data_IF_399078472465
#
_entry.id   IF_399078472465
#
_cell.length_a   1.000
_cell.length_b   1.000
_cell.length_c   1.000
_cell.angle_alpha   90.00
_cell.angle_beta   90.00
_cell.angle_gamma   90.00
#
_symmetry.space_group_name_H-M   'P 1'
#
loop_
_entity.id
_entity.type
_entity.pdbx_description
1 polymer ?
#
# COMPACT_ATOMS: atom_id res chain seq x y z
N UNK A 1 -3.23 30.85 -39.89
CA UNK A 1 -2.40 30.31 -38.97
C UNK A 1 -2.59 31.54 -38.26
N UNK A 2 -3.36 31.93 -36.96
CA UNK A 2 -2.76 32.65 -36.12
C UNK A 2 -1.12 32.08 -35.14
N UNK A 3 -0.13 33.32 -35.08
CA UNK A 3 0.81 33.33 -34.10
C UNK A 3 0.96 33.58 -32.95
N UNK A 4 0.58 32.70 -32.22
CA UNK A 4 1.24 32.87 -30.52
C UNK A 4 2.44 33.58 -29.98
N UNK A 5 2.77 34.19 -30.43
CA UNK A 5 3.85 35.21 -29.80
C UNK A 5 4.19 35.00 -28.25
N UNK A 6 4.89 33.55 -27.66
CA UNK A 6 5.11 33.68 -26.38
C UNK A 6 6.15 34.28 -26.01
N UNK A 7 5.95 35.68 -25.42
CA UNK A 7 6.45 36.82 -24.88
C UNK A 7 8.10 36.03 -23.98
N UNK A 8 9.02 35.59 -24.24
CA UNK A 8 10.30 35.53 -23.24
C UNK A 8 10.12 36.96 -22.85
N UNK A 9 10.03 37.46 -21.42
CA UNK A 9 10.86 38.35 -20.94
C UNK A 9 12.21 37.89 -20.51
N UNK A 10 13.27 38.75 -21.52
CA UNK A 10 14.62 38.20 -21.58
C UNK A 10 15.42 38.95 -20.13
N UNK A 11 15.71 38.49 -19.02
CA UNK A 11 16.18 38.80 -18.17
C UNK A 11 17.97 39.60 -18.08
N UNK A 12 17.52 40.73 -18.69
CA UNK A 12 19.21 41.72 -18.65
C UNK A 12 20.35 41.35 -18.01
N UNK A 13 21.39 40.46 -18.76
CA UNK A 13 22.46 40.72 -18.54
C UNK A 13 23.09 40.08 -19.10
N UNK A 14 23.83 40.03 -20.14
CA UNK A 14 25.23 40.69 -20.39
C UNK A 14 25.17 41.27 -21.67
N UNK A 15 25.97 42.64 -21.62
CA UNK A 15 26.56 43.55 -22.66
C UNK A 15 27.81 42.96 -23.15
N UNK A 16 27.29 43.53 -24.78
CA UNK A 16 28.79 43.80 -25.54
C UNK A 16 29.45 43.22 -26.62
N UNK A 17 29.17 43.05 -27.61
CA UNK A 17 30.24 43.36 -28.23
C UNK A 17 30.75 41.80 -29.21
N UNK A 18 30.57 41.79 -30.82
CA UNK A 18 31.41 41.57 -32.09
C UNK A 18 32.10 40.12 -31.71
N UNK A 19 31.98 39.27 -33.04
CA UNK A 19 32.89 38.38 -33.32
C UNK A 19 33.41 37.45 -32.25
N UNK A 20 32.76 36.37 -32.28
CA UNK A 20 33.21 34.91 -33.05
C UNK A 20 31.82 34.08 -32.89
N UNK A 21 31.95 33.54 -34.28
CA UNK A 21 31.31 32.22 -34.84
C UNK A 21 31.79 31.22 -33.47
N UNK A 22 30.80 30.97 -32.92
CA UNK A 22 30.57 29.42 -32.62
C UNK A 22 29.56 29.00 -32.95
N UNK A 23 29.29 27.80 -33.44
CA UNK A 23 28.14 26.88 -33.67
C UNK A 23 27.73 26.43 -32.94
N UNK A 24 27.02 27.11 -31.38
CA UNK A 24 26.27 26.38 -30.94
C UNK A 24 24.99 26.66 -31.31
N UNK A 25 24.47 25.14 -31.90
CA UNK A 25 23.52 25.19 -32.65
C UNK A 25 22.40 24.96 -31.13
N UNK A 26 21.63 25.98 -30.74
CA UNK A 26 20.66 26.09 -30.30
C UNK A 26 19.24 26.50 -31.51
N UNK A 27 18.96 25.14 -31.51
CA UNK A 27 17.87 25.16 -32.00
C UNK A 27 16.86 25.35 -31.52
N UNK A 28 16.27 26.45 -31.79
CA UNK A 28 15.00 26.87 -30.77
C UNK A 28 13.87 25.72 -31.38
N UNK A 29 14.03 24.98 -30.42
CA UNK A 29 13.23 23.88 -30.66
C UNK A 29 11.80 24.73 -30.65
N UNK A 30 11.03 24.88 -31.96
CA UNK A 30 10.05 25.80 -31.76
C UNK A 30 8.94 24.24 -31.72
N UNK A 31 8.22 24.54 -30.97
CA UNK A 31 7.24 23.65 -29.97
C UNK A 31 6.16 23.61 -31.26
N UNK A 32 5.63 22.45 -32.01
CA UNK A 32 4.48 22.84 -32.89
C UNK A 32 3.06 22.93 -31.82
N UNK A 33 2.72 24.54 -32.52
CA UNK A 33 1.33 24.53 -31.72
C UNK A 33 0.29 23.51 -32.47
N UNK A 34 -0.14 22.73 -32.16
CA UNK A 34 -1.22 21.84 -32.23
C UNK A 34 -1.10 20.36 -31.27
N UNK A 35 -0.20 19.86 -30.52
CA UNK A 35 -0.25 18.79 -29.89
C UNK A 35 -1.53 18.48 -28.96
N UNK A 36 -2.14 19.66 -28.55
CA UNK A 36 -3.00 19.50 -27.73
C UNK A 36 -4.34 19.29 -27.93
N UNK A 37 -5.61 18.85 -27.23
CA UNK A 37 -6.48 18.73 -27.55
C UNK A 37 -7.32 20.08 -28.11
N UNK A 38 -8.82 20.24 -28.75
CA UNK A 38 -8.79 21.77 -28.57
C UNK A 38 -9.33 22.44 -27.28
N UNK A 39 -9.60 21.23 -26.02
CA UNK A 39 -10.13 22.12 -25.24
C UNK A 39 -8.83 22.21 -23.96
N UNK A 40 -7.79 21.70 -24.34
CA UNK A 40 -6.70 21.71 -23.59
C UNK A 40 -5.44 23.21 -24.30
N UNK A 41 -4.74 23.56 -23.64
CA UNK A 41 -3.60 24.39 -24.08
C UNK A 41 -2.28 23.57 -23.27
N UNK A 42 -0.98 24.10 -23.94
CA UNK A 42 0.44 23.82 -23.61
C UNK A 42 1.00 24.31 -23.00
N UNK A 43 0.78 23.96 -21.20
CA UNK A 43 1.76 24.35 -20.47
C UNK A 43 2.92 23.90 -20.19
N UNK A 44 4.03 24.72 -19.88
CA UNK A 44 5.33 24.51 -20.44
C UNK A 44 5.78 23.66 -18.93
N UNK A 45 5.26 23.35 -17.93
CA UNK A 45 5.47 22.48 -16.61
C UNK A 45 4.14 21.89 -16.23
N UNK A 46 4.52 21.03 -15.46
CA UNK A 46 3.24 20.28 -14.96
C UNK A 46 2.78 20.57 -13.69
N UNK A 47 1.18 20.77 -13.88
CA UNK A 47 0.58 21.59 -12.74
C UNK A 47 0.31 20.48 -11.62
N UNK A 48 0.61 21.04 -10.10
CA UNK A 48 0.47 20.64 -9.41
C UNK A 48 -0.52 19.47 -8.76
N UNK A 49 -1.52 20.23 -9.77
CA UNK A 49 -2.81 19.81 -9.43
C UNK A 49 -3.59 20.37 -10.60
N UNK A 50 -4.67 19.45 -11.28
CA UNK A 50 -5.76 19.93 -12.83
C UNK A 50 -6.93 19.18 -12.03
N UNK A 51 -7.93 20.53 -12.00
CA UNK A 51 -9.00 20.02 -11.82
C UNK A 51 -10.27 19.35 -12.60
N UNK A 52 -10.09 18.35 -11.80
CA UNK A 52 -11.79 17.38 -12.45
C UNK A 52 -12.77 17.81 -12.01
N UNK A 53 -13.81 16.72 -12.61
CA UNK A 53 -15.47 16.84 -11.89
C UNK A 53 -15.87 16.81 -10.48
N UNK A 54 -14.71 16.14 -9.80
CA UNK A 54 -14.37 15.68 -8.65
C UNK A 54 -13.59 16.70 -7.63
N UNK A 55 -12.38 17.29 -7.87
CA UNK A 55 -11.50 17.81 -7.43
C UNK A 55 -11.63 19.34 -7.87
N UNK A 56 -11.95 20.45 -7.82
CA UNK A 56 -11.60 22.00 -7.62
C UNK A 56 -9.61 22.85 -7.53
N UNK A 57 -9.21 21.32 -6.86
CA UNK A 57 -7.69 22.24 -6.58
C UNK A 57 -8.02 23.04 -5.54
N UNK A 58 -9.04 23.59 -5.17
CA UNK A 58 -9.22 24.31 -3.82
C UNK A 58 -8.52 24.25 -2.63
N UNK A 59 -8.31 23.26 -1.97
CA UNK A 59 -7.63 22.78 -1.23
C UNK A 59 -6.05 22.21 -1.28
N UNK A 60 -5.55 22.13 -2.20
CA UNK A 60 -4.19 21.54 -2.57
C UNK A 60 -3.07 22.41 -2.21
N UNK A 61 -2.15 21.91 -1.46
CA UNK A 61 -0.57 22.48 -1.22
C UNK A 61 0.03 22.16 -1.86
N UNK A 62 0.28 23.19 -3.03
CA UNK A 62 1.64 23.02 -4.42
C UNK A 62 2.68 23.30 -3.28
N UNK A 63 3.80 22.44 -4.32
CA UNK A 63 5.72 22.91 -3.80
C UNK A 63 5.50 23.63 -4.27
N UNK A 64 6.36 24.60 -3.79
CA UNK A 64 7.28 25.76 -4.30
C UNK A 64 7.70 25.73 -5.47
N UNK A 65 8.53 24.71 -5.66
CA UNK A 65 9.20 24.48 -7.14
C UNK A 65 7.90 23.88 -8.51
N UNK A 66 8.74 24.27 -9.36
CA UNK A 66 7.98 23.83 -10.28
C UNK A 66 9.11 22.55 -11.43
N UNK A 67 7.71 21.82 -12.06
CA UNK A 67 8.35 20.54 -12.72
C UNK A 67 8.63 20.60 -14.84
N UNK A 68 9.54 21.33 -15.05
CA UNK A 68 9.48 21.73 -16.39
C UNK A 68 9.45 20.58 -17.71
N UNK A 69 8.05 20.21 -17.62
CA UNK A 69 8.02 19.22 -18.68
C UNK A 69 6.57 19.77 -19.03
N UNK A 70 6.82 20.01 -20.68
CA UNK A 70 5.71 20.49 -21.66
C UNK A 70 4.32 19.54 -21.25
N UNK A 71 3.62 19.70 -20.74
CA UNK A 71 2.10 18.72 -21.05
C UNK A 71 0.85 19.88 -21.42
N UNK A 72 -0.35 19.01 -22.01
CA UNK A 72 -1.31 19.30 -22.36
C UNK A 72 -2.35 19.52 -20.95
N UNK A 73 -2.64 20.77 -20.70
CA UNK A 73 -3.97 21.00 -19.56
C UNK A 73 -5.04 21.36 -20.27
N UNK A 74 -6.01 21.44 -19.54
CA UNK A 74 -7.27 21.78 -19.68
C UNK A 74 -7.58 23.24 -19.33
N UNK A 75 -8.24 23.92 -20.11
CA UNK A 75 -8.10 25.31 -20.59
C UNK A 75 -9.11 25.96 -19.34
N UNK A 76 -9.02 27.44 -19.03
CA UNK A 76 -10.17 27.75 -18.44
C UNK A 76 -11.61 27.63 -18.77
N UNK A 77 -11.77 26.95 -17.64
CA UNK A 77 -13.94 26.75 -17.60
C UNK A 77 -13.94 25.25 -18.11
N UNK A 78 -12.71 24.37 -18.34
CA UNK A 78 -12.68 23.26 -18.77
C UNK A 78 -12.18 22.21 -17.01
N UNK A 79 -12.62 21.63 -17.00
CA UNK A 79 -12.01 20.31 -16.01
C UNK A 79 -11.78 18.66 -16.48
N UNK A 80 -11.08 18.16 -16.41
CA UNK A 80 -10.35 16.35 -16.92
C UNK A 80 -11.52 15.53 -16.20
N UNK A 81 -11.98 15.00 -17.07
CA UNK A 81 -13.13 14.00 -16.77
C UNK A 81 -12.84 12.83 -17.97
N UNK A 82 -12.45 11.41 -17.10
CA UNK A 82 -12.59 10.47 -17.97
C UNK A 82 -11.15 10.32 -19.50
N UNK A 83 -10.13 11.24 -19.29
CA UNK A 83 -9.24 11.73 -19.60
C UNK A 83 -9.51 13.00 -20.50
N UNK A 84 -10.94 13.21 -20.50
CA UNK A 84 -10.96 14.36 -21.99
C UNK A 84 -11.13 15.70 -20.60
N UNK A 85 -10.69 17.03 -21.86
CA UNK A 85 -11.20 18.29 -21.37
C UNK A 85 -12.47 18.44 -20.93
N UNK A 86 -13.42 18.50 -20.32
CA UNK A 86 -15.04 18.79 -20.88
C UNK A 86 -15.55 20.40 -20.05
N UNK A 87 -16.34 20.88 -20.72
CA UNK A 87 -17.32 22.36 -19.63
C UNK A 87 -17.18 21.80 -18.23
N UNK A 88 -16.80 22.87 -17.22
CA UNK A 88 -17.17 22.19 -15.69
C UNK A 88 -18.92 22.04 -15.86
N UNK A 89 -19.82 22.96 -16.45
CA UNK A 89 -21.13 22.66 -16.79
C UNK A 89 -21.64 20.96 -17.13
N UNK A 90 -20.62 20.50 -17.71
CA UNK A 90 -21.12 19.28 -18.50
C UNK A 90 -20.22 18.19 -17.66
N UNK A 91 -19.86 18.08 -15.89
CA UNK A 91 -19.86 17.03 -15.34
C UNK A 91 -21.43 16.46 -15.47
N UNK A 92 -20.97 15.36 -15.15
CA UNK A 92 -22.06 14.66 -14.72
C UNK A 92 -22.73 14.88 -13.19
N UNK A 93 -23.91 14.70 -13.43
CA UNK A 93 -25.09 15.28 -12.05
C UNK A 93 -24.09 14.20 -10.87
N UNK A 94 -22.94 14.58 -9.72
CA UNK A 94 -22.94 13.96 -8.75
C UNK A 94 -24.66 13.15 -8.17
N UNK A 95 -24.53 11.83 -8.57
CA UNK A 95 -26.19 11.22 -7.87
C UNK A 95 -26.05 12.09 -6.55
N UNK A 96 -26.50 12.81 -6.06
CA UNK A 96 -26.42 12.41 -4.41
C UNK A 96 -27.10 11.47 -3.69
N UNK A 97 -25.96 11.16 -2.77
CA UNK A 97 -25.80 10.16 -2.23
C UNK A 97 -27.41 10.23 -1.40
N UNK A 98 -28.66 9.63 -1.77
CA UNK A 98 -29.53 10.25 -1.49
C UNK A 98 -29.65 10.05 0.40
N UNK A 99 -29.32 9.11 1.28
CA UNK A 99 -29.06 9.07 2.38
C UNK A 99 -28.21 8.10 2.84
N UNK A 100 -27.24 7.77 3.98
CA UNK A 100 -25.91 7.52 4.09
C UNK A 100 -27.19 5.99 5.08
N UNK A 101 -26.41 4.85 5.10
CA UNK A 101 -27.15 3.62 6.22
C UNK A 101 -26.89 4.15 7.80
N UNK A 102 -27.64 3.64 8.34
CA UNK A 102 -27.76 4.04 9.57
C UNK A 102 -26.57 3.99 10.63
N UNK A 103 -26.19 4.95 11.34
CA UNK A 103 -24.17 5.28 11.72
C UNK A 103 -23.55 5.33 10.76
N UNK A 104 -23.57 5.98 9.79
CA UNK A 104 -22.79 6.76 8.20
C UNK A 104 -22.99 8.12 8.11
N UNK A 105 -22.15 8.56 8.17
CA UNK A 105 -22.31 10.10 7.92
C UNK A 105 -21.17 10.32 6.40
N UNK A 106 -22.19 11.48 6.02
CA UNK A 106 -21.86 11.43 4.18
C UNK A 106 -20.72 12.66 4.31
N UNK A 107 -19.67 11.66 3.78
CA UNK A 107 -18.14 12.79 3.97
C UNK A 107 -17.58 12.92 2.81
N UNK A 108 -17.54 14.19 2.52
CA UNK A 108 -16.97 14.78 0.48
C UNK A 108 -15.75 13.71 0.63
N UNK A 109 -14.96 12.93 0.94
CA UNK A 109 -13.87 13.01 0.29
C UNK A 109 -14.16 11.07 1.55
N UNK A 110 -13.51 9.91 1.00
CA UNK A 110 -13.35 8.62 1.52
C UNK A 110 -12.52 8.95 2.67
N UNK A 111 -12.70 8.21 3.81
CA UNK A 111 -11.82 8.02 5.34
C UNK A 111 -10.54 7.45 4.83
N UNK A 112 -9.22 8.22 5.00
CA UNK A 112 -8.01 7.63 5.04
C UNK A 112 -8.11 6.51 5.27
N UNK A 113 -8.31 6.19 6.51
CA UNK A 113 -8.62 4.95 7.20
C UNK A 113 -10.18 4.52 7.98
N UNK A 114 -10.89 3.65 7.92
CA UNK A 114 -12.30 3.22 8.64
C UNK A 114 -12.19 2.05 9.29
N UNK A 115 -12.12 2.34 10.62
CA UNK A 115 -11.56 0.97 11.64
C UNK A 115 -12.93 0.05 11.56
N UNK A 116 -12.65 -1.05 12.17
CA UNK A 116 -13.24 -2.69 11.61
C UNK A 116 -12.92 -3.16 13.12
N UNK A 117 -13.97 -4.32 12.66
CA UNK A 117 -13.69 -5.28 14.26
C UNK A 117 -12.57 -5.88 13.86
N UNK A 118 -11.27 -5.59 13.00
CA UNK A 118 -10.29 -6.65 13.20
C UNK A 118 -8.93 -5.26 13.14
N UNK A 119 -9.40 -3.87 12.84
CA UNK A 119 -8.53 -2.74 13.08
C UNK A 119 -8.90 -1.50 13.50
N UNK A 120 -8.31 -0.79 14.09
CA UNK A 120 -8.43 0.35 14.60
C UNK A 120 -8.10 1.36 14.01
N UNK A 121 -7.40 1.46 13.27
CA UNK A 121 -6.68 2.74 12.19
C UNK A 121 -5.55 3.11 13.55
N UNK A 122 -5.36 2.82 14.30
CA UNK A 122 -4.31 2.98 15.61
C UNK A 122 -2.55 3.19 14.73
N UNK A 123 -2.11 2.87 13.88
CA UNK A 123 -1.08 2.78 13.82
C UNK A 123 -0.74 3.17 11.49
N UNK A 124 -1.72 4.15 11.38
CA UNK A 124 -2.55 4.60 9.90
C UNK A 124 -1.69 5.93 9.93
N UNK A 125 -1.24 6.49 9.06
CA UNK A 125 -0.39 7.26 8.18
C UNK A 125 -1.31 8.17 7.61
N UNK A 126 -2.30 9.05 7.75
CA UNK A 126 -2.85 9.42 6.55
C UNK A 126 -2.08 10.52 5.53
N UNK A 127 -1.53 10.07 3.78
CA UNK A 127 -0.60 10.79 3.16
C UNK A 127 -2.24 11.43 2.30
N UNK A 128 -2.88 12.71 2.67
CA UNK A 128 -4.23 13.21 2.16
C UNK A 128 -4.01 12.98 0.46
N UNK A 129 -4.53 12.29 -0.13
CA UNK A 129 -4.88 13.16 -1.79
C UNK A 129 -6.38 13.15 -1.41
N UNK A 130 -6.36 14.83 -1.38
CA UNK A 130 -8.26 15.20 -1.98
C UNK A 130 -8.88 14.50 -2.72
N UNK A 131 -8.95 13.42 -2.57
CA UNK A 131 -10.40 12.95 -3.59
C UNK A 131 -11.26 13.36 -3.50
N UNK A 132 -12.37 14.32 -4.02
CA UNK A 132 -13.29 15.02 -3.67
C UNK A 132 -14.35 13.93 -4.21
N UNK A 133 -14.80 12.49 -3.77
CA UNK A 133 -15.55 11.25 -3.84
C UNK A 133 -16.36 11.41 -2.84
N UNK A 134 -17.67 12.15 -2.70
CA UNK A 134 -18.55 11.60 -1.54
C UNK A 134 -18.80 10.15 -1.19
N UNK A 135 -19.05 10.10 -0.07
CA UNK A 135 -19.16 8.44 0.52
C UNK A 135 -19.79 8.62 1.77
N UNK A 136 -20.50 7.38 2.10
CA UNK A 136 -20.79 7.08 3.41
C UNK A 136 -19.38 6.50 4.27
N UNK A 137 -19.02 7.51 5.45
CA UNK A 137 -18.09 6.40 6.02
C UNK A 137 -18.89 6.32 7.29
N UNK A 138 -18.50 5.53 8.42
CA UNK A 138 -18.41 5.17 9.95
C UNK A 138 -19.06 6.75 10.69
N UNK A 139 -19.99 6.55 11.30
CA UNK A 139 -19.51 8.01 12.18
C UNK A 139 -18.90 7.79 13.46
N UNK A 140 -18.13 8.49 14.17
CA UNK A 140 -17.08 8.70 15.09
C UNK A 140 -17.77 7.58 16.29
N UNK A 141 -16.92 6.64 16.62
CA UNK A 141 -17.18 5.61 17.59
C UNK A 141 -17.82 4.31 17.16
N UNK A 142 -17.77 4.20 15.86
CA UNK A 142 -18.25 3.00 15.18
C UNK A 142 -17.42 2.42 14.12
N UNK A 143 -17.56 1.13 14.04
CA UNK A 143 -16.74 0.35 13.29
C UNK A 143 -17.08 -0.66 12.05
N UNK A 144 -16.75 -0.56 10.81
CA UNK A 144 -17.23 -1.49 9.47
C UNK A 144 -17.29 -2.87 9.93
N UNK A 145 -18.11 -3.26 9.95
CA UNK A 145 -18.76 -5.00 9.84
C UNK A 145 -19.77 -5.15 8.64
N UNK A 146 -18.95 -6.23 8.23
CA UNK A 146 -20.12 -6.77 7.22
C UNK A 146 -20.68 -5.89 5.88
N UNK A 147 -20.09 -4.49 5.60
CA UNK A 147 -20.69 -3.95 5.03
C UNK A 147 -21.53 -2.68 5.55
N UNK A 148 -21.48 -2.97 6.81
CA UNK A 148 -22.18 -1.69 7.57
C UNK A 148 -21.84 -0.97 8.97
N UNK A 149 -21.98 0.12 9.51
CA UNK A 149 -21.35 0.53 10.89
C UNK A 149 -22.17 -0.45 11.85
N UNK A 150 -21.57 -0.57 13.06
CA UNK A 150 -21.83 -1.46 14.01
C UNK A 150 -21.14 -0.74 15.31
N UNK A 151 -21.62 -0.48 16.43
CA UNK A 151 -20.59 -0.21 17.30
C UNK A 151 -20.12 -1.27 17.98
N UNK A 152 -18.57 -1.24 18.65
CA UNK A 152 -17.93 -2.11 18.81
C UNK A 152 -17.81 -3.11 19.36
N UNK A 153 -18.98 -3.10 20.36
CA UNK A 153 -19.49 -4.23 21.80
C UNK A 153 -20.61 -5.11 20.84
N UNK A 154 -20.22 -4.85 19.57
CA UNK A 154 -21.76 -6.29 18.46
C UNK A 154 -20.59 -6.80 17.71
N UNK A 155 -19.07 -6.13 17.49
CA UNK A 155 -18.02 -6.87 16.74
C UNK A 155 -18.05 -8.83 17.47
N UNK A 156 -18.17 -9.15 16.67
CA UNK A 156 -17.65 -10.94 16.83
C UNK A 156 -16.96 -10.98 17.81
N UNK A 157 -17.50 -11.96 18.57
CA UNK A 157 -16.59 -12.37 20.18
C UNK A 157 -15.78 -13.73 19.82
N UNK A 158 -14.66 -13.31 20.14
CA UNK A 158 -13.43 -14.96 19.49
C UNK A 158 -13.28 -15.31 21.26
N UNK A 159 -13.05 -16.95 21.66
CA UNK A 159 -12.60 -17.43 22.81
C UNK A 159 -11.24 -16.82 23.34
N UNK A 160 -10.79 -16.76 24.22
CA UNK A 160 -10.06 -16.13 25.50
C UNK A 160 -8.55 -16.11 24.38
N UNK A 161 -7.64 -15.17 24.21
CA UNK A 161 -7.16 -14.66 23.86
C UNK A 161 -6.71 -15.14 21.88
N UNK A 162 -8.39 -15.22 21.85
CA UNK A 162 -8.22 -15.07 20.52
C UNK A 162 -8.83 -13.17 20.00
N UNK A 163 -8.47 -13.52 18.66
CA UNK A 163 -9.32 -12.11 18.21
C UNK A 163 -10.03 -12.07 17.02
N UNK A 164 -10.82 -11.21 16.71
CA UNK A 164 -11.55 -11.89 15.18
C UNK A 164 -10.77 -11.05 13.98
N UNK A 165 -10.58 -11.74 12.96
CA UNK A 165 -9.91 -11.32 11.83
C UNK A 165 -10.67 -11.11 10.74
N UNK A 166 -11.03 -10.36 9.89
CA UNK A 166 -11.76 -10.95 8.50
C UNK A 166 -11.67 -11.35 7.48
N UNK A 167 -10.24 -11.92 7.28
CA UNK A 167 -10.09 -13.66 6.80
C UNK A 167 -9.20 -14.52 7.34
N UNK A 168 -8.99 -15.55 6.70
CA UNK A 168 -8.19 -16.53 7.31
C UNK A 168 -6.86 -16.17 6.77
N UNK A 169 -5.87 -16.52 7.51
CA UNK A 169 -4.08 -16.14 7.17
C UNK A 169 -3.49 -17.26 6.34
N UNK A 170 -2.82 -17.54 5.67
CA UNK A 170 -2.50 -18.36 5.33
C UNK A 170 -1.60 -19.50 5.93
N UNK A 171 -0.71 -19.08 7.50
CA UNK A 171 -0.45 -19.60 8.49
C UNK A 171 -0.97 -19.24 9.27
N UNK A 172 -1.44 -19.79 10.40
CA UNK A 172 -1.51 -19.79 11.81
C UNK A 172 -1.03 -20.86 12.65
N UNK A 173 -0.05 -20.13 13.61
CA UNK A 173 0.70 -21.43 14.49
C UNK A 173 0.19 -21.76 15.19
N UNK A 174 0.40 -23.38 15.60
CA UNK A 174 -0.31 -24.24 16.40
C UNK A 174 0.98 -24.80 17.21
N UNK A 175 0.61 -25.58 18.53
CA UNK A 175 1.97 -26.40 19.38
C UNK A 175 2.80 -26.51 18.00
N UNK A 176 2.43 -27.54 17.05
CA UNK A 176 2.80 -28.45 16.22
C UNK A 176 3.88 -27.18 15.19
N UNK A 177 3.76 -26.23 14.79
CA UNK A 177 3.72 -25.53 13.34
C UNK A 177 4.06 -24.19 14.20
N UNK A 178 5.52 -23.58 14.11
CA UNK A 178 5.45 -22.42 13.85
C UNK A 178 5.73 -22.05 12.18
N UNK A 179 4.68 -20.94 12.19
CA UNK A 179 4.55 -19.99 11.27
C UNK A 179 5.64 -18.43 11.01
N UNK A 180 6.27 -18.56 12.18
CA UNK A 180 7.40 -17.50 12.10
C UNK A 180 8.10 -17.29 10.56
N UNK A 181 8.36 -18.11 10.16
CA UNK A 181 9.27 -18.40 8.81
C UNK A 181 8.79 -18.66 7.63
N UNK A 182 7.16 -18.95 7.62
CA UNK A 182 6.43 -19.05 6.69
C UNK A 182 5.65 -17.54 5.62
N UNK A 183 6.45 -17.58 4.32
CA UNK A 183 6.43 -16.64 3.36
C UNK A 183 4.83 -17.19 2.77
N UNK A 184 3.96 -16.16 3.45
CA UNK A 184 2.89 -15.89 2.90
C UNK A 184 2.64 -14.47 1.20
N UNK A 185 2.11 -15.42 0.53
CA UNK A 185 1.52 -14.96 -0.86
C UNK A 185 0.96 -13.33 -0.67
N UNK A 186 -0.24 -13.53 0.06
CA UNK A 186 -1.25 -12.66 0.23
C UNK A 186 -1.60 -12.85 2.00
N UNK A 187 -1.76 -11.19 2.50
CA UNK A 187 -2.08 -11.31 4.09
C UNK A 187 -2.84 -12.63 4.48
N UNK A 188 -4.28 -12.60 3.85
CA UNK A 188 -4.88 -13.57 4.06
C UNK A 188 -5.71 -13.51 2.88
N UNK A 189 -6.62 -14.87 3.07
CA UNK A 189 -7.39 -15.27 1.71
C UNK A 189 -8.55 -16.04 2.45
N UNK A 190 -8.72 -16.21 3.00
CA UNK A 190 -10.50 -17.55 3.54
C UNK A 190 -10.87 -16.74 4.21
N UNK A 191 -12.29 -17.10 4.51
CA UNK A 191 -13.43 -16.20 5.30
C UNK A 191 -12.96 -15.60 6.28
N UNK A 192 -13.78 -14.88 7.26
CA UNK A 192 -13.43 -14.26 8.80
C UNK A 192 -13.43 -15.04 9.10
N UNK A 193 -12.35 -15.10 10.41
CA UNK A 193 -12.31 -16.19 11.79
C UNK A 193 -11.78 -16.01 12.83
N UNK A 194 -11.47 -15.86 13.98
CA UNK A 194 -10.96 -16.15 15.13
C UNK A 194 -9.59 -16.76 15.07
N UNK A 195 -8.49 -16.10 15.19
CA UNK A 195 -7.22 -15.90 15.16
C UNK A 195 -6.43 -16.06 16.41
N UNK A 196 -5.78 -16.62 17.14
CA UNK A 196 -4.95 -16.25 18.41
C UNK A 196 -4.11 -15.19 18.17
N UNK A 197 -4.01 -14.97 19.93
CA UNK A 197 -3.44 -12.88 19.21
C UNK A 197 -1.79 -13.10 19.56
N UNK A 198 -1.10 -12.43 19.09
CA UNK A 198 0.56 -12.49 18.94
C UNK A 198 0.72 -12.90 20.42
N UNK A 199 1.83 -14.02 20.39
CA UNK A 199 2.37 -14.63 21.71
C UNK A 199 1.72 -15.96 22.13
N UNK A 200 0.72 -16.76 21.30
CA UNK A 200 -0.25 -17.38 21.11
C UNK A 200 -0.50 -18.23 20.18
N UNK A 201 -0.79 -19.78 20.55
CA UNK A 201 -0.68 -20.84 19.34
C UNK A 201 -1.74 -21.37 19.60
N UNK A 202 -2.53 -22.13 18.48
CA UNK A 202 -3.97 -22.54 18.14
C UNK A 202 -3.50 -24.03 19.03
N UNK A 203 -4.44 -24.74 20.08
CA UNK A 203 -4.82 -26.02 20.42
C UNK A 203 -5.76 -26.30 20.40
N UNK A 204 -6.15 -27.33 20.09
CA UNK A 204 -7.70 -27.86 20.09
C UNK A 204 -8.81 -27.33 20.03
N UNK A 205 -8.47 -26.28 18.76
CA UNK A 205 -9.41 -25.10 18.77
C UNK A 205 -9.28 -23.85 19.59
N UNK A 206 -8.28 -23.90 20.57
CA UNK A 206 -8.39 -22.63 21.64
C UNK A 206 -6.82 -22.55 21.68
N UNK A 207 -7.21 -20.89 21.74
CA UNK A 207 -5.71 -20.01 21.85
C UNK A 207 -4.99 -20.27 23.31
N UNK A 208 -3.62 -20.95 23.36
CA UNK A 208 -3.23 -21.28 24.69
C UNK A 208 -1.89 -21.07 24.41
N UNK A 209 -0.91 -20.19 25.43
CA UNK A 209 0.27 -19.88 25.49
C UNK A 209 1.69 -21.30 25.02
N UNK A 210 2.61 -20.50 24.45
CA UNK A 210 3.13 -21.86 23.75
C UNK A 210 4.16 -22.54 24.82
N UNK A 211 4.18 -22.37 26.25
CA UNK A 211 4.51 -22.71 27.18
C UNK A 211 3.57 -24.22 28.04
N UNK A 212 2.14 -23.46 27.36
CA UNK A 212 0.94 -25.03 27.45
C UNK A 212 0.87 -26.10 26.75
N UNK A 213 1.55 -26.07 25.87
CA UNK A 213 1.53 -27.05 24.98
C UNK A 213 1.83 -27.91 25.49
N UNK A 214 0.78 -29.37 25.16
CA UNK A 214 1.72 -30.67 25.40
C UNK A 214 3.30 -31.35 25.15
N UNK A 215 4.07 -32.29 25.69
CA UNK A 215 5.18 -32.05 26.20
C UNK A 215 5.33 -32.93 24.53
N UNK A 216 5.90 -32.15 23.64
CA UNK A 216 6.26 -32.53 22.13
C UNK A 216 6.25 -31.19 21.26
N UNK A 217 5.83 -30.43 21.70
CA UNK A 217 5.47 -28.92 20.62
C UNK A 217 6.79 -28.30 20.92
N UNK A 218 7.55 -27.64 19.71
CA UNK A 218 8.95 -27.05 19.33
C UNK A 218 8.94 -25.72 20.51
N UNK A 219 9.65 -26.27 20.95
CA UNK A 219 10.43 -25.33 22.20
C UNK A 219 10.60 -26.11 23.66
N UNK A 220 10.07 -27.38 23.81
CA UNK A 220 10.14 -28.34 24.64
C UNK A 220 11.01 -29.26 24.85
N UNK A 221 12.68 -29.18 25.50
CA UNK A 221 13.55 -30.23 25.68
C UNK A 221 12.70 -31.45 25.52
N UNK A 222 12.88 -32.54 24.53
CA UNK A 222 12.54 -33.75 24.74
C UNK A 222 13.39 -34.60 25.95
N UNK A 223 12.73 -34.55 26.59
CA UNK A 223 13.70 -35.48 28.12
C UNK A 223 14.01 -36.52 27.50
N UNK A 224 15.49 -36.91 27.08
CA UNK A 224 15.96 -38.61 27.06
C UNK A 224 14.84 -39.30 27.49
N UNK A 225 14.36 -40.47 26.69
CA UNK A 225 13.85 -41.72 27.33
C UNK A 225 14.70 -41.85 28.55
N UNK A 226 13.83 -42.27 29.59
CA UNK A 226 14.73 -42.35 30.95
C UNK A 226 15.64 -43.81 30.58
N UNK A 227 16.53 -44.14 30.76
CA UNK A 227 17.94 -45.21 30.06
C UNK A 227 19.18 -45.05 29.33
N UNK A 228 19.28 -43.69 28.39
CA UNK A 228 20.15 -43.50 27.63
C UNK A 228 21.58 -43.43 28.87
N UNK A 229 22.36 -44.95 28.66
CA UNK A 229 23.19 -44.59 29.44
C UNK A 229 24.59 -44.02 28.45
N UNK A 230 25.37 -42.86 29.41
CA UNK A 230 25.99 -42.10 29.02
C UNK A 230 27.20 -43.03 28.97
N UNK A 231 27.61 -43.02 27.57
CA UNK A 231 28.98 -43.27 26.97
C UNK A 231 29.76 -42.28 26.44
N UNK A 232 30.40 -41.91 27.23
CA UNK A 232 31.27 -40.44 26.92
C UNK A 232 31.73 -40.57 25.72
N UNK A 233 31.58 -38.76 25.56
CA UNK A 233 32.54 -39.20 24.26
C UNK A 233 34.24 -39.20 24.38
N UNK A 234 34.46 -39.63 23.44
CA UNK A 234 35.82 -40.02 23.50
C UNK A 234 36.50 -38.29 23.24
N UNK A 235 37.83 -38.09 24.21
CA UNK A 235 38.52 -36.87 23.75
C UNK A 235 39.36 -36.94 22.74
N UNK A 236 38.47 -35.47 21.74
CA UNK A 236 39.05 -35.16 20.73
C UNK A 236 40.60 -34.15 20.59
N UNK A 237 41.82 -35.19 21.22
CA UNK A 237 42.66 -35.14 21.53
C UNK A 237 44.00 -35.56 20.88
N UNK A 238 43.71 -36.31 19.30
CA UNK A 238 44.82 -36.49 18.28
C UNK A 238 44.44 -36.84 17.23
N UNK A 239 43.96 -35.51 16.33
CA UNK A 239 44.05 -35.68 15.32
C UNK A 239 45.21 -36.19 14.33
N UNK A 240 45.71 -36.94 13.76
CA UNK A 240 46.56 -36.93 12.74
C UNK A 240 46.28 -38.18 11.81
N UNK A 241 45.80 -37.43 10.75
CA UNK A 241 45.73 -38.19 9.18
C UNK A 241 44.06 -38.39 8.86
N UNK A 242 43.77 -37.25 8.03
CA UNK A 242 42.39 -37.25 7.10
C UNK A 242 43.20 -38.15 6.26
N UNK A 243 42.59 -39.75 5.66
CA UNK A 243 43.31 -40.12 4.47
C UNK A 243 42.01 -40.78 4.05
N UNK A 244 42.17 -40.24 2.49
CA UNK A 244 40.93 -40.02 1.46
C UNK A 244 40.46 -41.23 0.96
N UNK A 245 39.41 -41.29 1.39
CA UNK A 245 38.55 -42.86 0.41
C UNK A 245 37.19 -42.14 -0.28
N UNK A 246 37.74 -41.97 -1.62
CA UNK A 246 36.44 -42.28 -2.97
C UNK A 246 35.64 -43.49 -2.62
N UNK A 247 34.23 -43.71 -2.34
CA UNK A 247 33.81 -44.86 -2.62
C UNK A 247 32.09 -44.37 -3.60
N UNK A 248 32.51 -44.99 -4.83
CA UNK A 248 31.41 -44.67 -5.70
C UNK A 248 29.92 -45.24 -5.24
N UNK A 249 28.92 -44.71 -5.33
CA UNK A 249 27.74 -44.99 -5.24
C UNK A 249 27.17 -45.42 -7.44
N UNK A 250 27.13 -46.57 -7.33
CA UNK A 250 26.58 -46.89 -8.40
C UNK A 250 24.84 -46.63 -8.58
N UNK A 251 24.32 -46.10 -9.73
CA UNK A 251 23.07 -46.01 -9.63
C UNK A 251 22.87 -47.73 -10.47
N UNK A 252 21.26 -48.19 -9.95
CA UNK A 252 20.80 -49.08 -10.81
C UNK A 252 18.80 -49.00 -10.34
N UNK A 253 18.39 -49.06 -11.80
CA UNK A 253 17.23 -48.95 -12.00
C UNK A 253 16.65 -50.18 -11.46
N UNK A 254 15.03 -49.36 -11.10
CA UNK A 254 13.93 -50.38 -10.89
C UNK A 254 12.41 -49.69 -10.86
#
# INVERSE_FOLDING_TARGET
RRDCKIAMKASLLVVVSSLIAVASGFTLESFPCGICKPTEILSETIPCCEPSCDNDCSQVICPEYSIYKPSCVCRAGFVRYEGECIPITACPAVEPIPSCPPYEELQPTPACCEPTCSDDCSNFVCRLALIHKPTCVCERGYVRYDGRCIKPDQCPTCGPYARYSNCTPCCESTCELDCSLVLCLAPCTGPPTCLCQPGFVKHNGVCIKQELCPRGGIGNPVAPPDGAVDYGAPDCSECEECVEGYGDVPYQLS
#
